data_IF_417332849063
#
_entry.id   IF_417332849063
#
_cell.length_a   1.000
_cell.length_b   1.000
_cell.length_c   1.000
_cell.angle_alpha   90.00
_cell.angle_beta   90.00
_cell.angle_gamma   90.00
#
_symmetry.space_group_name_H-M   'P 1'
#
loop_
_entity.id
_entity.type
_entity.pdbx_description
1 polymer ?
#
# COMPACT_ATOMS: atom_id res chain seq x y z
N UNK A 1 14.07 8.19 21.02
CA UNK A 1 14.64 7.77 19.66
C UNK A 1 15.11 6.53 19.55
N UNK A 2 14.07 5.65 18.53
CA UNK A 2 14.65 4.39 18.43
C UNK A 2 14.36 4.56 16.75
N UNK A 3 15.76 4.24 16.13
CA UNK A 3 16.21 3.68 14.89
C UNK A 3 15.94 2.27 14.47
N UNK A 4 15.48 2.22 12.99
CA UNK A 4 15.52 0.69 12.61
C UNK A 4 16.69 0.79 11.32
N UNK A 5 17.92 -0.06 11.77
CA UNK A 5 18.77 -0.22 10.71
C UNK A 5 17.85 -1.38 9.63
N UNK A 6 17.92 -0.90 8.30
CA UNK A 6 18.10 -1.92 7.37
C UNK A 6 19.34 -1.76 6.09
N UNK A 7 19.41 -3.20 5.28
CA UNK A 7 20.32 -3.28 4.52
C UNK A 7 19.72 -2.58 3.26
N UNK A 8 18.11 -3.16 2.51
CA UNK A 8 17.60 -2.57 1.75
C UNK A 8 16.20 -1.73 1.73
N UNK A 9 15.73 -0.43 1.14
CA UNK A 9 13.94 -0.27 0.74
C UNK A 9 13.47 -1.49 1.60
N UNK A 10 13.45 -2.24 0.62
CA UNK A 10 12.35 -3.59 0.77
C UNK A 10 12.48 -4.05 1.80
N UNK A 11 13.48 -4.24 2.88
CA UNK A 11 13.17 -4.73 4.45
C UNK A 11 12.77 -3.43 4.80
N UNK A 12 12.75 -1.93 4.88
CA UNK A 12 12.71 -0.77 5.56
C UNK A 12 10.86 -1.00 4.96
N UNK A 13 10.70 -1.42 3.89
CA UNK A 13 9.23 -1.01 3.44
C UNK A 13 7.82 -2.04 4.03
N UNK A 14 8.99 -3.22 4.48
CA UNK A 14 8.00 -4.46 5.52
C UNK A 14 8.01 -3.95 6.34
N UNK A 15 9.18 -3.59 7.66
CA UNK A 15 9.17 -3.39 8.99
C UNK A 15 8.21 -2.32 9.08
N UNK A 16 7.98 -0.73 8.33
CA UNK A 16 7.29 -0.10 8.11
C UNK A 16 5.65 -0.68 7.68
N UNK A 17 5.53 -1.01 7.12
CA UNK A 17 4.07 -1.63 6.83
C UNK A 17 3.93 -2.54 8.15
N UNK A 18 4.99 -3.29 8.33
CA UNK A 18 4.20 -4.17 10.41
C UNK A 18 4.15 -2.88 11.03
N UNK A 19 4.73 -1.70 11.51
CA UNK A 19 4.86 -1.29 12.22
C UNK A 19 3.78 -0.16 12.39
N UNK A 20 3.18 0.25 11.08
CA UNK A 20 1.65 1.17 10.52
C UNK A 20 0.78 -0.01 11.06
N UNK A 21 0.54 -1.22 10.56
CA UNK A 21 -0.21 -1.95 11.13
C UNK A 21 -0.27 -2.43 12.40
N UNK A 22 0.18 -2.05 13.29
CA UNK A 22 0.20 -2.03 14.80
C UNK A 22 -0.01 -0.50 15.71
N UNK A 23 -0.10 0.63 14.76
CA UNK A 23 -0.41 2.12 14.93
C UNK A 23 0.53 2.66 15.76
N UNK A 24 1.60 1.90 15.51
CA UNK A 24 3.12 2.60 15.68
C UNK A 24 3.51 2.95 14.64
N UNK A 25 3.52 4.84 14.83
CA UNK A 25 4.05 6.40 13.83
C UNK A 25 5.76 5.39 13.57
N UNK A 26 5.69 5.98 12.32
CA UNK A 26 6.96 5.52 11.62
C UNK A 26 7.41 6.82 10.66
N UNK A 27 8.79 7.31 11.08
CA UNK A 27 9.57 7.88 9.69
C UNK A 27 10.79 7.23 9.29
N UNK A 28 10.64 7.38 8.15
CA UNK A 28 11.89 6.61 7.23
C UNK A 28 12.44 7.81 6.85
N UNK A 29 13.60 7.86 7.03
CA UNK A 29 14.88 8.97 6.43
C UNK A 29 14.92 8.57 4.97
N UNK A 30 14.69 7.71 3.80
CA UNK A 30 14.28 6.32 2.68
C UNK A 30 12.79 6.97 2.48
N UNK A 31 12.24 7.44 1.60
CA UNK A 31 11.21 7.30 0.93
C UNK A 31 10.41 6.25 1.02
N UNK A 32 9.31 5.65 1.60
CA UNK A 32 8.97 3.90 1.34
C UNK A 32 7.78 4.25 0.02
N UNK A 33 7.89 3.85 -0.73
CA UNK A 33 7.16 3.55 -2.25
C UNK A 33 5.80 3.27 -1.86
N UNK A 34 4.91 3.97 -1.96
CA UNK A 34 3.50 3.51 -2.05
C UNK A 34 2.68 2.46 -3.08
N UNK A 35 3.65 1.34 -3.81
CA UNK A 35 3.08 0.49 -4.42
C UNK A 35 3.74 -0.66 -3.56
N UNK A 36 4.59 0.21 -2.14
CA UNK A 36 4.76 -1.34 -1.33
C UNK A 36 3.77 -1.97 -0.27
N UNK A 37 2.51 -1.06 -0.57
CA UNK A 37 1.11 -0.90 0.57
C UNK A 37 0.54 -2.18 -0.15
N UNK A 38 -0.36 -3.38 0.43
CA UNK A 38 -1.04 -4.41 -0.03
C UNK A 38 -2.36 -3.58 -0.04
N UNK A 39 -3.12 -2.46 0.86
CA UNK A 39 -4.00 -1.70 0.37
C UNK A 39 -4.18 -1.09 -0.79
N UNK A 40 -3.00 -0.50 -1.00
CA UNK A 40 -2.71 0.61 -2.32
C UNK A 40 -2.96 -0.59 -3.22
N UNK A 41 -1.86 -1.50 -3.59
CA UNK A 41 -2.12 -2.63 -4.33
C UNK A 41 -3.64 -3.25 -5.08
N UNK A 42 -4.32 -3.44 -3.35
CA UNK A 42 -5.58 -3.93 -3.64
C UNK A 42 -6.62 -3.22 -4.38
N UNK A 43 -6.40 -1.54 -4.07
CA UNK A 43 -6.95 -0.82 -4.90
C UNK A 43 -6.88 -0.85 -6.57
N UNK A 44 -5.59 -0.58 -6.94
CA UNK A 44 -5.22 -0.80 -8.15
C UNK A 44 -5.54 -1.99 -9.24
N UNK A 45 -5.25 -3.21 -8.43
CA UNK A 45 -5.63 -4.23 -8.86
C UNK A 45 -7.77 -4.54 -8.98
N UNK A 46 -8.20 -3.89 -8.01
CA UNK A 46 -9.88 -3.70 -7.93
C UNK A 46 -9.92 -2.73 -9.75
N UNK A 47 -9.24 -1.64 -9.41
CA UNK A 47 -9.04 -0.77 -10.96
C UNK A 47 -8.92 -1.90 -12.37
N UNK A 48 -7.93 -2.70 -12.11
CA UNK A 48 -7.69 -3.25 -13.57
C UNK A 48 -8.74 -4.47 -13.51
N UNK A 49 -9.63 -4.67 -12.48
CA UNK A 49 -10.34 -5.80 -12.66
C UNK A 49 -11.58 -5.38 -13.05
N UNK A 50 -11.97 -4.24 -12.69
CA UNK A 50 -13.31 -3.28 -13.63
C UNK A 50 -13.15 -3.42 -14.94
N UNK A 51 -11.88 -3.08 -15.28
CA UNK A 51 -11.43 -2.75 -16.73
C UNK A 51 -11.54 -3.91 -17.59
N UNK A 52 -10.85 -4.87 -16.95
CA UNK A 52 -10.89 -5.81 -17.56
C UNK A 52 -11.10 -7.52 -16.53
N UNK A 53 -12.49 -7.72 -16.53
CA UNK A 53 -12.65 -8.94 -15.56
C UNK A 53 -11.97 -10.26 -15.83
N UNK A 54 -11.91 -10.64 -17.21
CA UNK A 54 -11.49 -12.15 -17.97
C UNK A 54 -10.33 -12.51 -17.53
N UNK A 55 -9.35 -11.01 -17.18
CA UNK A 55 -7.81 -11.59 -16.74
C UNK A 55 -7.57 -12.33 -15.64
N UNK A 56 -7.14 -13.38 -15.74
CA UNK A 56 -6.94 -14.27 -14.83
C UNK A 56 -5.58 -13.69 -14.48
N UNK A 57 -4.66 -13.11 -14.71
CA UNK A 57 -3.92 -12.75 -13.52
C UNK A 57 -4.18 -11.64 -12.93
N UNK A 58 -5.16 -10.53 -13.37
CA UNK A 58 -5.57 -9.94 -12.71
C UNK A 58 -6.59 -10.28 -11.47
N UNK A 59 -7.53 -11.27 -11.94
CA UNK A 59 -8.30 -11.82 -10.59
C UNK A 59 -7.43 -12.51 -9.58
N UNK A 60 -6.48 -13.28 -10.39
CA UNK A 60 -5.07 -14.02 -9.15
C UNK A 60 -4.81 -13.08 -8.07
N UNK A 61 -4.28 -11.66 -8.87
CA UNK A 61 -3.45 -10.85 -8.11
C UNK A 61 -4.30 -9.91 -7.34
N UNK A 62 -5.69 -9.48 -7.18
CA UNK A 62 -6.88 -8.69 -6.49
C UNK A 62 -6.97 -9.86 -5.63
N UNK A 63 -7.63 -11.48 -5.78
CA UNK A 63 -7.19 -12.38 -4.78
C UNK A 63 -6.77 -12.53 -3.48
N UNK A 64 -4.98 -12.24 -4.03
CA UNK A 64 -3.54 -12.05 -3.75
C UNK A 64 -3.85 -10.71 -2.45
N UNK A 65 -3.76 -9.77 -2.86
CA UNK A 65 -3.70 -8.75 -1.90
C UNK A 65 -5.04 -8.26 -0.86
N UNK A 66 -6.42 -8.68 -1.73
CA UNK A 66 -7.36 -9.03 -0.73
C UNK A 66 -7.06 -10.11 0.67
N UNK A 67 -6.10 -11.09 0.33
CA UNK A 67 -6.05 -11.91 1.80
C UNK A 67 -5.01 -11.47 2.24
N UNK A 68 -3.99 -10.44 1.86
CA UNK A 68 -3.26 -9.64 2.53
C UNK A 68 -3.67 -8.41 3.53
N UNK A 69 -4.81 -8.17 3.12
CA UNK A 69 -5.35 -6.90 3.52
C UNK A 69 -6.24 -7.31 4.76
N UNK A 70 -6.60 -9.20 4.27
CA UNK A 70 -7.54 -9.32 5.52
C UNK A 70 -7.24 -10.58 6.55
N UNK A 71 -5.80 -10.07 6.67
CA UNK A 71 -4.69 -10.82 7.72
C UNK A 71 -5.02 -10.63 8.85
N UNK A 72 -6.18 -10.47 9.65
CA UNK A 72 -6.56 -10.51 11.11
C UNK A 72 -7.12 -11.48 11.10
N UNK A 73 -7.24 -12.49 10.34
CA UNK A 73 -7.79 -13.65 10.63
C UNK A 73 -6.68 -14.79 10.54
N UNK A 74 -6.82 -15.38 11.87
CA UNK A 74 -5.40 -16.97 12.34
C UNK A 74 -5.70 -17.65 11.51
N UNK A 75 -6.84 -17.97 10.83
CA UNK A 75 -7.06 -19.04 10.14
C UNK A 75 -6.39 -19.14 8.27
N UNK A 76 -5.64 -18.18 8.29
CA UNK A 76 -4.70 -17.71 7.18
C UNK A 76 -4.52 -19.20 6.32
N UNK A 77 -4.62 -20.05 6.03
CA UNK A 77 -3.68 -21.06 5.00
C UNK A 77 -3.71 -20.80 3.54
N UNK A 78 -2.41 -20.65 3.09
CA UNK A 78 -1.83 -20.62 1.97
C UNK A 78 -2.31 -21.72 1.10
N UNK A 79 -2.96 -22.58 1.10
CA UNK A 79 -3.23 -23.77 0.11
C UNK A 79 -4.68 -22.98 -0.14
N UNK A 80 -5.61 -22.19 0.63
CA UNK A 80 -7.16 -21.50 0.51
C UNK A 80 -6.77 -20.44 -0.75
N UNK A 81 -5.70 -19.96 -0.60
CA UNK A 81 -5.42 -18.50 -1.51
C UNK A 81 -6.19 -18.35 -2.86
N UNK A 82 -6.11 -19.76 -3.61
CA UNK A 82 -6.89 -20.08 -5.01
C UNK A 82 -8.68 -20.30 -4.70
N UNK A 83 -8.90 -20.48 -3.51
CA UNK A 83 -10.75 -20.36 -3.71
C UNK A 83 -11.44 -19.44 -2.85
N UNK A 84 -10.45 -18.61 -2.57
CA UNK A 84 -11.40 -16.85 -2.13
C UNK A 84 -12.07 -16.45 -3.26
N UNK A 85 -13.45 -16.63 -2.97
CA UNK A 85 -14.40 -15.52 -3.48
C UNK A 85 -13.95 -13.66 -3.38
N UNK A 86 -13.19 -13.45 -4.65
CA UNK A 86 -12.87 -12.15 -4.63
C UNK A 86 -14.58 -11.68 -4.76
N UNK A 87 -15.10 -10.56 -3.72
CA UNK A 87 -16.28 -9.85 -3.63
C UNK A 87 -16.87 -9.34 -4.89
N UNK A 88 -16.88 -10.22 -6.11
CA UNK A 88 -16.95 -9.81 -7.65
C UNK A 88 -18.15 -9.04 -7.75
N UNK A 89 -19.20 -9.66 -7.28
CA UNK A 89 -20.21 -9.00 -7.47
C UNK A 89 -20.89 -7.51 -6.87
N UNK A 90 -20.18 -6.93 -5.87
CA UNK A 90 -20.32 -6.23 -5.42
C UNK A 90 -19.25 -5.08 -6.50
N UNK A 91 -17.99 -5.45 -6.71
CA UNK A 91 -16.74 -4.54 -7.35
C UNK A 91 -17.59 -4.73 -8.92
N UNK A 92 -18.25 -5.85 -9.47
CA UNK A 92 -19.10 -5.65 -10.68
C UNK A 92 -20.78 -4.20 -11.01
N UNK A 93 -21.14 -4.14 -9.70
CA UNK A 93 -22.01 -3.20 -9.34
C UNK A 93 -21.19 -1.72 -9.92
N UNK A 94 -20.73 -1.75 -9.32
CA UNK A 94 -19.32 -0.12 -9.35
C UNK A 94 -19.21 0.12 -11.23
N UNK A 95 -19.60 -0.92 -12.38
CA UNK A 95 -19.39 -1.08 -13.22
C UNK A 95 -20.33 0.02 -14.22
N UNK A 96 -19.96 0.91 -14.69
CA UNK A 96 -20.88 1.72 -16.13
C UNK A 96 -21.66 3.05 -15.04
N UNK A 97 -21.61 2.81 -13.83
CA UNK A 97 -21.87 4.15 -12.86
C UNK A 97 -21.34 5.18 -13.30
N UNK A 98 -21.45 6.10 -13.28
CA UNK A 98 -20.69 7.66 -13.38
C UNK A 98 -19.68 7.84 -12.07
N UNK A 99 -18.83 7.40 -11.36
CA UNK A 99 -18.31 7.91 -10.69
C UNK A 99 -17.20 8.68 -11.29
N UNK A 100 -16.56 9.81 -9.94
CA UNK A 100 -14.92 10.07 -10.21
C UNK A 100 -13.91 8.93 -10.11
N UNK A 101 -12.89 8.82 -10.15
CA UNK A 101 -11.64 8.31 -9.78
C UNK A 101 -11.63 8.14 -8.38
N UNK A 102 -11.78 9.23 -7.68
CA UNK A 102 -11.38 9.45 -6.14
C UNK A 102 -13.30 8.31 -5.60
N UNK A 103 -14.14 8.86 -5.96
CA UNK A 103 -15.47 8.28 -5.38
C UNK A 103 -15.04 6.79 -5.74
N UNK A 104 -14.34 6.12 -6.76
CA UNK A 104 -14.43 4.82 -7.10
C UNK A 104 -13.62 4.22 -5.95
N UNK A 105 -12.54 4.82 -6.04
CA UNK A 105 -11.02 4.10 -4.57
C UNK A 105 -12.10 4.33 -3.93
N UNK A 106 -13.08 5.39 -2.94
CA UNK A 106 -13.52 5.31 -1.74
C UNK A 106 -14.68 4.14 -1.86
N UNK A 107 -14.91 3.47 -2.69
CA UNK A 107 -16.10 2.51 -3.03
C UNK A 107 -15.56 1.22 -3.14
N UNK A 108 -14.37 1.25 -3.55
CA UNK A 108 -13.73 -0.17 -3.42
C UNK A 108 -12.95 -0.16 -1.62
N UNK A 109 -12.87 0.78 -1.48
CA UNK A 109 -11.96 0.75 -0.03
C UNK A 109 -13.26 0.03 1.19
N UNK A 110 -14.57 0.88 0.91
CA UNK A 110 -15.76 0.20 1.30
C UNK A 110 -16.22 -0.85 1.27
N UNK A 111 -16.19 -1.88 0.52
CA UNK A 111 -16.37 -3.32 -0.04
C UNK A 111 -15.66 -3.97 0.43
N UNK A 112 -14.34 -3.39 0.82
CA UNK A 112 -12.94 -4.59 1.65
C UNK A 112 -12.96 -3.46 2.98
N UNK A 113 -13.85 -3.31 3.70
CA UNK A 113 -14.20 -2.35 5.05
C UNK A 113 -12.56 -1.82 5.04
N UNK A 114 -12.05 -1.18 4.34
CA UNK A 114 -10.52 -0.66 4.51
C UNK A 114 -10.75 0.88 5.55
N UNK A 115 -10.64 1.57 6.26
CA UNK A 115 -10.69 2.95 6.63
C UNK A 115 -9.21 3.26 6.61
N UNK A 116 -9.34 4.63 5.57
CA UNK A 116 -8.40 5.27 4.97
C UNK A 116 -7.29 5.98 6.18
N UNK A 117 -7.89 6.54 7.07
CA UNK A 117 -7.82 7.21 8.39
C UNK A 117 -6.66 6.16 8.89
N UNK A 118 -6.75 5.05 8.79
CA UNK A 118 -5.12 4.20 9.78
C UNK A 118 -4.54 3.79 8.73
N UNK A 119 -4.51 4.38 7.29
CA UNK A 119 -3.09 4.44 6.84
C UNK A 119 -2.51 5.24 6.27
N UNK A 120 -1.56 5.39 6.70
CA UNK A 120 -0.36 6.35 5.78
C UNK A 120 -0.24 6.79 4.38
N UNK A 121 -0.14 5.39 3.84
CA UNK A 121 0.14 4.57 2.78
C UNK A 121 -1.22 5.29 1.50
N UNK A 122 -2.49 4.81 2.25
CA UNK A 122 -4.01 5.05 1.70
C UNK A 122 -4.03 6.49 1.67
N UNK A 123 -3.94 7.86 2.63
CA UNK A 123 -3.79 8.57 2.63
C UNK A 123 -3.20 9.55 1.51
N UNK A 124 -2.04 8.54 1.60
CA UNK A 124 -1.03 9.62 0.52
C UNK A 124 -1.47 9.41 -1.45
N UNK A 125 -1.87 7.88 -1.20
CA UNK A 125 -2.34 7.29 -2.48
C UNK A 125 -4.08 8.49 -3.19
N UNK A 126 -4.56 8.21 -1.71
CA UNK A 126 -5.99 9.29 -1.91
C UNK A 126 -5.34 10.46 -2.19
N UNK A 127 -4.88 10.82 -1.67
CA UNK A 127 -4.09 12.69 -2.07
C UNK A 127 -3.73 12.67 -3.54
N UNK A 128 -2.62 11.61 -4.11
CA UNK A 128 -2.54 11.98 -5.09
C UNK A 128 -3.34 11.29 -6.02
N UNK A 129 -4.63 10.68 -6.23
CA UNK A 129 -5.87 10.31 -7.21
C UNK A 129 -6.35 11.44 -6.96
N UNK A 130 -6.74 12.40 -6.00
CA UNK A 130 -7.65 13.32 -5.96
C UNK A 130 -6.43 14.23 -7.02
N UNK A 131 -5.38 14.84 -7.16
CA UNK A 131 -4.34 15.56 -7.78
C UNK A 131 -4.54 15.68 -8.84
N UNK A 132 -4.45 13.60 -9.44
CA UNK A 132 -5.06 14.00 -10.88
C UNK A 132 -6.29 14.22 -11.33
N UNK A 133 -7.18 13.29 -10.33
CA UNK A 133 -8.73 14.16 -11.15
C UNK A 133 -8.85 15.65 -11.35
N UNK A 134 -7.63 16.59 -10.56
CA UNK A 134 -8.58 17.96 -10.29
C UNK A 134 -7.47 18.37 -11.70
N UNK A 135 -6.31 17.36 -12.75
CA UNK A 135 -6.14 18.05 -13.82
C UNK A 135 -6.83 17.57 -15.16
N UNK A 136 -8.53 17.41 -14.52
CA UNK A 136 -9.36 17.08 -16.00
C UNK A 136 -9.13 15.71 -16.18
N UNK A 137 -8.44 14.66 -15.78
CA UNK A 137 -8.78 13.39 -16.21
C UNK A 137 -9.43 12.58 -15.07
N UNK A 138 -10.21 12.14 -15.24
CA UNK A 138 -10.98 10.90 -14.79
C UNK A 138 -11.08 10.11 -15.59
N UNK A 139 -9.96 9.71 -16.42
CA UNK A 139 -9.90 8.30 -17.40
C UNK A 139 -8.93 7.35 -16.27
N UNK A 140 -9.72 6.22 -15.83
CA UNK A 140 -9.31 5.16 -14.97
C UNK A 140 -8.36 4.12 -15.79
N UNK A 141 -8.19 3.76 -16.94
CA UNK A 141 -7.04 3.75 -18.05
C UNK A 141 -6.10 4.61 -18.04
N UNK A 142 -6.30 5.90 -18.08
CA UNK A 142 -5.12 6.51 -17.89
C UNK A 142 -4.28 6.75 -16.68
N UNK A 143 -5.40 6.91 -15.67
CA UNK A 143 -4.39 6.47 -14.48
C UNK A 143 -3.80 5.62 -14.34
N UNK A 144 -4.07 4.24 -14.22
CA UNK A 144 -3.37 2.73 -14.27
C UNK A 144 -2.55 3.23 -15.30
N UNK A 145 -2.24 2.97 -16.68
CA UNK A 145 -1.08 4.08 -17.19
C UNK A 145 0.26 4.63 -16.63
N UNK A 146 -0.56 5.64 -15.82
CA UNK A 146 0.00 6.67 -15.20
C UNK A 146 1.01 5.84 -13.83
N UNK A 147 0.26 5.12 -13.56
CA UNK A 147 0.98 4.38 -11.85
C UNK A 147 1.80 3.37 -12.36
N UNK A 148 1.46 2.41 -13.56
CA UNK A 148 2.47 1.26 -13.95
C UNK A 148 3.94 2.16 -14.40
N UNK A 149 3.53 2.95 -15.00
CA UNK A 149 4.64 3.95 -15.20
C UNK A 149 5.48 4.34 -14.55
N UNK A 150 5.16 5.18 -13.02
CA UNK A 150 5.49 6.24 -12.48
C UNK A 150 5.49 5.40 -10.80
N UNK A 151 5.01 4.53 -10.39
CA UNK A 151 4.63 4.12 -9.38
C UNK A 151 6.05 3.62 -8.20
N UNK A 152 7.34 3.86 -9.10
CA UNK A 152 8.40 3.32 -8.25
C UNK A 152 8.84 4.76 -7.97
N UNK A 153 8.63 5.89 -8.69
CA UNK A 153 8.49 7.52 -7.71
C UNK A 153 7.38 7.77 -6.87
N UNK A 154 6.66 6.99 -6.65
CA UNK A 154 5.53 7.87 -5.41
C UNK A 154 6.22 7.34 -3.93
N UNK A 155 6.31 8.39 -3.52
CA UNK A 155 6.66 8.00 -1.88
C UNK A 155 6.04 8.46 -0.92
N UNK A 156 6.11 7.91 0.23
CA UNK A 156 5.53 8.43 1.54
C UNK A 156 6.66 9.45 2.02
N UNK A 157 6.08 10.68 2.52
CA UNK A 157 6.90 11.42 2.85
C UNK A 157 6.59 11.64 4.42
N UNK A 158 7.56 10.75 5.48
CA UNK A 158 7.00 11.17 6.71
C UNK A 158 6.85 12.63 7.51
N UNK A 159 5.58 13.00 7.99
CA UNK A 159 5.48 13.86 8.87
C UNK A 159 6.50 13.87 10.11
N UNK A 160 6.82 14.91 10.82
CA UNK A 160 7.57 15.65 12.01
C UNK A 160 8.00 14.06 12.83
N UNK A 161 9.27 14.41 13.00
CA UNK A 161 9.95 13.61 13.97
C UNK A 161 9.40 13.30 15.47
N UNK A 162 8.93 13.52 15.74
CA UNK A 162 8.34 13.97 17.38
C UNK A 162 7.27 12.47 17.34
N UNK A 163 7.18 11.45 18.37
CA UNK A 163 7.22 10.15 18.91
C UNK A 163 7.21 9.00 17.62
N UNK A 164 7.95 8.87 16.99
CA UNK A 164 8.15 8.26 15.71
C UNK A 164 9.81 6.95 15.99
N UNK A 165 9.05 6.04 15.54
CA UNK A 165 10.52 4.92 15.01
C UNK A 165 10.71 5.27 13.69
N UNK A 166 12.00 5.80 13.95
CA UNK A 166 12.72 6.07 12.62
C UNK A 166 13.05 4.50 12.15
N UNK A 167 13.25 4.54 10.32
CA UNK A 167 13.67 3.63 10.16
C UNK A 167 14.47 4.28 8.61
N UNK A 168 15.83 3.68 8.13
CA UNK A 168 16.49 4.32 7.48
C UNK A 168 17.86 3.11 7.32
N UNK A 169 18.54 3.33 6.21
CA UNK A 169 19.54 2.12 5.50
C UNK A 169 20.88 2.65 6.55
N UNK A 170 21.72 1.32 6.68
CA UNK A 170 22.79 1.07 6.89
C UNK A 170 23.87 2.49 6.32
N UNK A 171 23.68 2.81 4.69
CA UNK A 171 24.67 3.16 4.16
C UNK A 171 24.12 4.62 4.56
N UNK A 172 22.90 5.33 5.13
CA UNK A 172 22.60 6.72 5.44
C UNK A 172 22.72 6.66 6.88
N UNK A 173 22.80 5.99 7.81
CA UNK A 173 23.08 5.91 9.09
C UNK A 173 24.59 6.00 9.38
N UNK A 174 25.80 6.21 8.32
CA UNK A 174 26.99 5.71 8.54
C UNK A 174 27.20 7.66 9.11
N UNK A 175 27.93 7.92 10.13
CA UNK A 175 28.16 9.15 10.91
C UNK A 175 27.30 9.98 11.85
N UNK A 176 26.03 9.09 11.63
CA UNK A 176 25.03 9.77 12.92
C UNK A 176 24.73 8.99 14.26
N UNK A 177 24.67 9.36 15.37
CA UNK A 177 24.03 8.93 16.35
C UNK A 177 23.14 8.68 16.96
N UNK A 178 22.12 7.57 17.19
CA UNK A 178 20.99 6.99 17.81
C UNK A 178 21.22 6.77 19.29
N UNK A 179 19.75 7.18 20.18
CA UNK A 179 19.98 6.44 21.85
C UNK A 179 19.71 5.28 21.60
N UNK A 180 18.97 4.55 20.77
CA UNK A 180 18.40 3.27 20.63
C UNK A 180 18.59 2.58 19.45
N UNK A 181 19.16 1.76 18.49
CA UNK A 181 19.13 0.80 17.50
C UNK A 181 18.77 -0.32 17.29
N UNK A 182 17.79 -0.69 16.29
CA UNK A 182 17.52 -1.76 16.41
C UNK A 182 17.55 -2.44 15.03
N UNK A 183 18.27 -3.55 14.63
CA UNK A 183 18.48 -4.41 13.43
C UNK A 183 18.11 -5.74 13.94
N UNK A 184 17.27 -5.81 13.07
CA UNK A 184 15.96 -6.96 12.83
C UNK A 184 16.78 -8.26 11.59
N UNK A 185 16.92 -7.85 10.90
CA UNK A 185 17.68 -8.62 9.67
C UNK A 185 19.27 -8.80 10.18
N UNK A 186 19.97 -8.98 11.11
CA UNK A 186 21.10 -9.29 11.38
C UNK A 186 21.41 -10.45 11.02
N UNK A 187 21.19 -11.25 10.47
CA UNK A 187 21.69 -12.82 9.45
C UNK A 187 23.64 -12.62 9.77
N UNK A 188 24.14 -12.78 10.42
CA UNK A 188 25.78 -13.48 10.41
C UNK A 188 25.75 -14.56 9.91
N UNK A 189 26.15 -14.65 8.66
CA UNK A 189 26.87 -16.19 8.23
C UNK A 189 27.96 -15.84 8.40
#
# INVERSE_FOLDING_TARGET
DITILVRTNSEGSEIAQFLTNNHIRVISSDSILLKSSDKVQLIIYALKYLMNEDNALIRLSLSHYQNLTNKSNPDFDVQKTFDYEIEEEKLLELRGKAFSLYDLCCRILEIYDINILDDIFLQYFMNMVQDWQSRDDNDIKAFIEYWDKKSEKFYVKSASKEDAVEIMTIHKSKGLAFNIVMYPFANVK
#
